data_IF_974957973125
#
_entry.id   IF_974957973125
#
_cell.length_a   1.000
_cell.length_b   1.000
_cell.length_c   1.000
_cell.angle_alpha   90.00
_cell.angle_beta   90.00
_cell.angle_gamma   90.00
#
_symmetry.space_group_name_H-M   'P 1'
#
loop_
_entity.id
_entity.type
_entity.pdbx_description
1 polymer ?
#
# COMPACT_ATOMS: atom_id res chain seq x y z
N UNK A 1 -4.96 9.77 23.55
CA UNK A 1 -3.65 8.75 22.26
C UNK A 1 -4.84 8.74 21.74
N UNK A 2 -4.48 9.32 19.98
CA UNK A 2 -5.61 9.73 19.04
C UNK A 2 -5.14 8.58 17.73
N UNK A 3 -5.67 7.87 16.99
CA UNK A 3 -5.74 6.40 17.13
C UNK A 3 -5.72 7.08 15.46
N UNK A 4 -4.64 8.10 15.13
CA UNK A 4 -4.45 8.95 13.82
C UNK A 4 -3.03 7.85 12.59
N UNK A 5 -2.74 6.68 13.28
CA UNK A 5 -1.55 6.24 12.65
C UNK A 5 -1.70 4.49 12.18
N UNK A 6 -3.65 4.44 12.20
CA UNK A 6 -4.00 3.00 12.09
C UNK A 6 -3.40 2.60 10.87
N UNK A 7 -2.28 2.10 10.39
CA UNK A 7 -2.12 1.21 9.08
C UNK A 7 -3.62 0.25 8.58
N UNK A 8 -3.65 0.94 7.03
CA UNK A 8 -4.60 -0.54 6.78
C UNK A 8 -4.42 -0.79 5.32
N UNK A 9 -4.24 -1.85 5.28
CA UNK A 9 -4.12 -2.30 3.97
C UNK A 9 -4.71 -3.37 3.54
N UNK A 10 -5.49 -2.82 2.20
CA UNK A 10 -6.78 -3.40 0.69
C UNK A 10 -6.05 -4.07 -0.08
N UNK A 11 -5.64 -5.59 -0.27
CA UNK A 11 -5.40 -6.26 -1.61
C UNK A 11 -7.33 -6.28 -2.44
N UNK A 12 -6.92 -5.81 -3.57
CA UNK A 12 -7.38 -5.94 -4.32
C UNK A 12 -7.19 -6.38 -5.27
N UNK A 13 -8.46 -7.35 -6.34
CA UNK A 13 -7.86 -8.04 -7.49
C UNK A 13 -8.82 -7.12 -8.71
N UNK A 14 -8.48 -6.51 -9.65
CA UNK A 14 -9.46 -6.29 -10.37
C UNK A 14 -10.26 -7.58 -11.00
N UNK A 15 -11.76 -7.84 -11.41
CA UNK A 15 -12.00 -8.94 -11.77
C UNK A 15 -11.64 -9.13 -13.46
N UNK A 16 -11.55 -8.59 -14.24
CA UNK A 16 -10.52 -8.54 -15.52
C UNK A 16 -9.03 -8.71 -15.85
N UNK A 17 -8.54 -8.20 -15.29
CA UNK A 17 -7.11 -8.50 -14.87
C UNK A 17 -6.34 -9.42 -13.46
N UNK A 18 -5.58 -9.92 -13.43
CA UNK A 18 -4.74 -10.72 -12.50
C UNK A 18 -3.41 -9.24 -11.58
N UNK A 19 -3.67 -8.31 -11.50
CA UNK A 19 -3.41 -7.15 -11.23
C UNK A 19 -4.00 -7.05 -9.77
N UNK A 20 -3.07 -8.07 -9.40
CA UNK A 20 -3.07 -8.07 -7.35
C UNK A 20 -2.42 -6.70 -7.40
N UNK A 21 -3.06 -5.52 -6.70
CA UNK A 21 -2.63 -4.35 -6.06
C UNK A 21 -3.04 -4.47 -4.56
N UNK A 22 -2.12 -3.78 -3.71
CA UNK A 22 -1.81 -3.33 -2.35
C UNK A 22 -2.02 -1.72 -2.21
N UNK A 23 -3.44 -0.86 -1.85
CA UNK A 23 -3.74 0.17 -1.35
C UNK A 23 -3.28 -0.21 0.45
N UNK A 24 -2.73 0.78 0.79
CA UNK A 24 -1.82 1.19 1.84
C UNK A 24 -2.66 3.00 2.46
N UNK A 25 -3.69 2.61 3.34
CA UNK A 25 -4.03 3.56 4.32
C UNK A 25 -3.95 3.80 5.23
N UNK A 26 -3.75 5.28 6.03
CA UNK A 26 -3.65 5.73 7.26
C UNK A 26 -4.87 6.25 7.76
N UNK A 27 -5.55 5.02 9.11
CA UNK A 27 -7.15 5.59 9.00
C UNK A 27 -8.17 5.26 7.87
N UNK A 28 -8.30 6.47 7.40
CA UNK A 28 -9.04 6.76 6.00
C UNK A 28 -8.29 7.69 4.47
N UNK A 29 -7.42 7.88 5.35
CA UNK A 29 -6.58 8.49 4.16
C UNK A 29 -5.67 7.51 3.33
N UNK A 30 -6.05 8.01 2.36
CA UNK A 30 -5.24 7.19 0.91
C UNK A 30 -3.55 7.37 1.19
N UNK A 31 -2.75 6.72 1.01
CA UNK A 31 -1.61 7.13 1.25
C UNK A 31 -0.66 7.11 0.07
N UNK A 32 -0.43 5.64 -0.28
CA UNK A 32 0.21 5.19 -1.37
C UNK A 32 -0.73 3.61 -2.12
N UNK A 33 -0.25 3.21 -3.00
CA UNK A 33 -0.50 1.87 -3.93
C UNK A 33 0.48 1.05 -4.20
N UNK A 34 1.02 -0.38 -3.77
CA UNK A 34 1.90 -1.46 -4.74
C UNK A 34 1.25 -1.72 -5.77
N UNK A 35 1.55 -1.92 -6.80
CA UNK A 35 1.34 -2.84 -8.45
C UNK A 35 2.46 -3.91 -8.59
N UNK A 36 2.23 -5.05 -9.14
CA UNK A 36 2.73 -5.90 -9.28
C UNK A 36 2.47 -6.48 -10.65
N UNK A 37 2.10 -5.50 -11.37
CA UNK A 37 1.87 -5.82 -13.11
C UNK A 37 2.78 -6.56 -14.45
N UNK A 38 4.24 -5.49 -13.67
CA UNK A 38 5.24 -6.56 -14.24
C UNK A 38 5.93 -7.28 -13.24
N UNK A 39 5.29 -8.48 -12.48
CA UNK A 39 5.51 -9.60 -11.41
C UNK A 39 6.00 -8.92 -10.24
N UNK A 40 6.04 -10.44 -9.60
CA UNK A 40 6.71 -10.15 -8.39
C UNK A 40 7.69 -9.67 -7.98
N UNK A 41 9.24 -9.26 -8.93
CA UNK A 41 10.25 -9.28 -8.34
C UNK A 41 10.35 -7.36 -8.90
N UNK A 42 9.23 -6.62 -9.46
CA UNK A 42 9.10 -5.54 -10.31
C UNK A 42 7.92 -4.46 -9.27
N UNK A 43 7.90 -4.64 -8.51
CA UNK A 43 6.68 -3.79 -7.90
C UNK A 43 7.07 -2.62 -7.81
N UNK A 44 6.15 -1.71 -8.59
CA UNK A 44 6.12 -0.34 -8.10
C UNK A 44 5.14 0.19 -6.91
N UNK A 45 5.28 1.36 -6.62
CA UNK A 45 4.72 2.21 -5.98
C UNK A 45 3.99 4.02 -6.27
N UNK A 46 3.11 3.88 -6.39
CA UNK A 46 2.12 5.21 -6.73
C UNK A 46 1.89 5.44 -5.22
N UNK A 47 2.20 6.82 -5.33
CA UNK A 47 2.06 7.67 -4.12
C UNK A 47 0.49 8.71 -3.90
N UNK A 48 -0.09 8.50 -3.42
CA UNK A 48 -1.22 9.53 -3.53
C UNK A 48 -0.84 11.18 -4.25
N UNK A 49 -1.59 11.60 -4.87
CA UNK A 49 -1.03 13.38 -4.97
C UNK A 49 -1.22 14.11 -4.19
N UNK A 50 -1.79 13.95 -2.99
CA UNK A 50 -2.91 14.92 -2.05
C UNK A 50 -1.76 14.24 -0.92
N UNK A 51 -0.49 13.27 -0.44
CA UNK A 51 -0.31 12.73 0.48
C UNK A 51 0.38 14.25 1.24
N UNK A 52 -0.14 14.33 2.55
CA UNK A 52 1.02 15.29 3.56
C UNK A 52 2.09 14.78 4.12
N UNK A 53 2.73 15.47 4.96
CA UNK A 53 3.97 15.49 5.73
C UNK A 53 3.27 13.52 6.36
N UNK A 54 4.06 12.88 6.20
CA UNK A 54 4.08 11.57 6.81
C UNK A 54 5.30 10.91 7.68
N UNK A 55 4.76 9.95 8.75
CA UNK A 55 6.19 9.48 9.49
C UNK A 55 6.80 8.69 9.00
N UNK A 56 8.41 9.00 8.25
CA UNK A 56 9.12 7.74 7.74
C UNK A 56 9.17 6.54 8.25
N UNK A 57 9.27 6.46 9.28
CA UNK A 57 9.80 4.74 10.04
C UNK A 57 8.03 4.42 10.03
N UNK A 58 7.20 4.79 9.55
CA UNK A 58 5.86 4.22 10.00
C UNK A 58 5.13 3.92 8.69
N UNK A 59 5.73 4.77 7.31
CA UNK A 59 5.56 4.43 5.29
C UNK A 59 6.37 3.63 5.26
N UNK A 60 7.59 3.30 6.03
CA UNK A 60 8.39 2.01 5.70
C UNK A 60 7.71 0.38 6.19
N UNK A 61 7.20 0.91 7.18
CA UNK A 61 6.81 -0.11 7.64
C UNK A 61 5.36 -0.76 6.82
N UNK A 62 4.63 0.36 6.48
CA UNK A 62 3.84 0.24 5.63
C UNK A 62 3.62 -0.51 4.15
N UNK A 63 4.56 0.09 3.46
CA UNK A 63 5.71 -0.48 2.30
C UNK A 63 6.28 -1.68 2.45
N UNK A 64 6.62 -2.36 3.52
CA UNK A 64 7.33 -3.80 3.85
C UNK A 64 5.85 -4.23 4.29
N UNK A 65 5.15 -3.95 4.94
CA UNK A 65 3.38 -4.61 5.09
C UNK A 65 2.44 -5.04 3.35
N UNK A 66 2.87 -4.12 3.27
CA UNK A 66 1.79 -3.92 2.05
C UNK A 66 2.79 -5.16 0.97
N UNK A 67 3.61 -4.96 0.72
CA UNK A 67 4.76 -5.92 -0.02
C UNK A 67 4.06 -7.47 0.54
N UNK A 68 4.54 -7.70 1.28
CA UNK A 68 4.68 -8.71 1.93
C UNK A 68 2.76 -9.40 2.06
N UNK A 69 1.79 -8.64 2.33
CA UNK A 69 0.61 -9.23 1.94
C UNK A 69 0.05 -9.18 0.37
N UNK A 70 0.87 -8.30 -0.68
CA UNK A 70 0.73 -8.15 -1.71
C UNK A 70 1.20 -9.79 -2.57
N UNK A 71 2.42 -9.98 -1.74
CA UNK A 71 3.25 -11.12 -2.25
C UNK A 71 2.36 -13.09 -1.60
N UNK A 72 1.18 -12.56 -0.71
CA UNK A 72 1.02 -13.69 0.05
C UNK A 72 2.61 -14.47 1.11
N UNK A 73 3.19 -13.57 1.16
CA UNK A 73 4.87 -13.87 1.93
C UNK A 73 4.79 -13.41 3.02
#
# INVERSE_FOLDING_TARGET
MTNKHQLKIIVASDVDYEKLIAEIYCGEEFIALLQQEDGENNIKVEFSPNIGVIDFDWLQEALLEARRTLLNK
#
